data_IF_364777842737
#
_entry.id   IF_364777842737
#
_cell.length_a   1.000
_cell.length_b   1.000
_cell.length_c   1.000
_cell.angle_alpha   90.00
_cell.angle_beta   90.00
_cell.angle_gamma   90.00
#
_symmetry.space_group_name_H-M   'P 1'
#
loop_
_entity.id
_entity.type
_entity.pdbx_description
1 polymer ?
#
# COMPACT_ATOMS: atom_id res chain seq x y z
N UNK A 1 -16.10 -2.60 -10.73
CA UNK A 1 -15.54 -2.27 -9.77
C UNK A 1 -14.82 -0.85 -9.35
N UNK A 2 -13.92 -0.65 -10.56
CA UNK A 2 -13.36 0.43 -10.92
C UNK A 2 -13.19 1.46 -11.88
N UNK A 3 -14.49 1.32 -12.27
CA UNK A 3 -14.75 2.79 -12.96
C UNK A 3 -15.81 3.59 -12.55
N UNK A 4 -14.55 4.13 -11.48
CA UNK A 4 -15.05 5.40 -10.54
C UNK A 4 -15.24 6.58 -11.20
N UNK A 5 -16.00 7.76 -10.70
CA UNK A 5 -15.79 9.19 -10.68
C UNK A 5 -15.04 9.46 -9.77
N UNK A 6 -13.84 10.96 -10.54
CA UNK A 6 -12.91 11.24 -10.19
C UNK A 6 -13.29 12.89 -9.84
N UNK A 7 -12.32 13.66 -9.38
CA UNK A 7 -12.65 14.80 -9.04
C UNK A 7 -12.85 15.71 -10.08
N UNK A 8 -12.23 15.45 -11.76
CA UNK A 8 -12.51 15.89 -12.78
C UNK A 8 -14.17 15.24 -13.19
N UNK A 9 -14.62 14.92 -12.69
CA UNK A 9 -16.13 14.26 -13.66
C UNK A 9 -17.38 15.09 -12.56
N UNK A 10 -16.88 15.97 -11.91
CA UNK A 10 -17.67 16.80 -10.41
C UNK A 10 -17.35 18.90 -11.00
N UNK A 11 -18.30 19.16 -10.82
CA UNK A 11 -17.99 20.63 -10.87
C UNK A 11 -18.08 20.83 -8.96
N UNK A 12 -16.93 21.54 -8.87
CA UNK A 12 -16.52 21.97 -7.56
C UNK A 12 -16.17 23.27 -7.21
N UNK A 13 -16.28 24.23 -8.35
CA UNK A 13 -16.77 25.49 -8.33
C UNK A 13 -17.26 26.08 -7.26
N UNK A 14 -16.75 26.94 -6.36
CA UNK A 14 -17.15 27.73 -5.30
C UNK A 14 -18.00 26.76 -4.35
N UNK A 15 -17.85 25.39 -4.42
CA UNK A 15 -18.18 24.46 -3.17
C UNK A 15 -17.12 24.00 -2.28
N UNK A 16 -17.50 23.42 -1.18
CA UNK A 16 -16.95 23.23 0.21
C UNK A 16 -16.59 21.38 -0.19
N UNK A 17 -15.15 21.00 -0.48
CA UNK A 17 -14.58 19.88 0.07
C UNK A 17 -14.21 19.48 0.35
N UNK A 18 -14.68 18.31 1.14
CA UNK A 18 -14.06 17.21 2.43
C UNK A 18 -13.21 16.06 1.88
N UNK A 19 -12.29 16.31 1.38
CA UNK A 19 -11.33 15.08 1.17
C UNK A 19 -10.30 14.54 2.51
N UNK A 20 -10.50 12.93 1.99
CA UNK A 20 -9.78 11.97 2.89
C UNK A 20 -8.35 11.60 2.48
N UNK A 21 -7.33 12.79 2.70
CA UNK A 21 -6.48 12.09 2.79
C UNK A 21 -5.52 11.51 3.86
N UNK A 22 -4.30 10.58 3.43
CA UNK A 22 -3.21 9.31 4.19
C UNK A 22 -2.14 10.65 5.14
N UNK A 23 -2.44 11.53 5.94
CA UNK A 23 -1.48 12.38 7.03
C UNK A 23 -1.11 11.32 8.10
N UNK A 24 -0.78 10.26 7.76
CA UNK A 24 -0.94 9.40 9.25
C UNK A 24 0.86 9.01 8.75
N UNK A 25 1.59 10.25 9.02
CA UNK A 25 3.31 10.59 9.13
C UNK A 25 3.82 10.57 10.44
N UNK A 26 4.92 10.14 10.23
CA UNK A 26 5.99 10.33 11.73
C UNK A 26 6.09 11.32 11.90
N UNK A 27 5.81 11.45 13.08
CA UNK A 27 6.02 12.97 14.34
C UNK A 27 7.25 12.52 15.37
N UNK A 28 8.07 13.42 14.96
CA UNK A 28 8.69 13.53 16.24
C UNK A 28 9.07 14.47 16.62
N UNK A 29 8.78 15.13 18.00
CA UNK A 29 8.75 16.07 18.68
C UNK A 29 7.70 17.46 18.37
N UNK A 30 6.77 16.56 17.22
CA UNK A 30 5.83 17.87 16.29
C UNK A 30 6.44 18.07 15.17
N UNK A 31 7.81 17.66 14.50
CA UNK A 31 8.71 17.87 13.56
C UNK A 31 8.17 16.39 12.18
N UNK A 32 7.59 16.53 11.30
CA UNK A 32 7.30 15.72 10.49
C UNK A 32 8.39 15.26 9.81
N UNK A 33 8.89 14.00 9.55
CA UNK A 33 10.07 13.11 9.88
C UNK A 33 10.11 12.58 8.04
N UNK A 34 8.86 11.63 7.35
CA UNK A 34 8.78 11.66 6.21
C UNK A 34 7.13 12.17 5.60
N UNK A 35 7.47 13.15 4.28
CA UNK A 35 6.77 13.86 4.45
C UNK A 35 6.00 12.94 2.59
N UNK A 36 6.14 11.87 2.42
CA UNK A 36 5.83 11.59 0.93
C UNK A 36 4.60 11.50 1.11
N UNK A 37 3.47 11.09 2.27
CA UNK A 37 2.14 11.05 2.14
C UNK A 37 1.52 11.86 1.62
N UNK A 38 2.02 13.52 2.65
CA UNK A 38 1.27 14.31 2.49
C UNK A 38 1.61 15.31 0.55
N UNK A 39 3.20 14.83 0.04
CA UNK A 39 3.23 15.23 -1.19
C UNK A 39 2.45 14.43 -1.87
N UNK A 40 2.10 13.28 -1.86
CA UNK A 40 1.34 12.44 -2.52
C UNK A 40 -0.24 12.86 -2.87
N UNK A 41 -0.80 13.75 -1.67
CA UNK A 41 -2.14 14.38 -2.02
C UNK A 41 -2.30 15.81 -2.52
N UNK A 42 -0.60 16.44 -2.31
CA UNK A 42 -1.04 17.93 -3.11
C UNK A 42 -1.58 17.98 -4.59
N UNK A 43 -1.10 17.16 -5.69
CA UNK A 43 -1.84 17.03 -7.16
C UNK A 43 -3.54 17.22 -6.91
N UNK A 44 -3.98 16.19 -5.75
CA UNK A 44 -5.57 16.52 -5.29
C UNK A 44 -6.32 18.14 -5.13
N UNK A 45 -5.33 18.49 -3.78
CA UNK A 45 -5.62 19.60 -3.28
C UNK A 45 -5.05 20.92 -4.00
N UNK A 46 -4.27 20.72 -4.96
CA UNK A 46 -4.15 21.67 -6.06
C UNK A 46 -5.40 22.04 -6.80
N UNK A 47 -5.64 20.81 -7.46
CA UNK A 47 -6.55 20.50 -8.52
C UNK A 47 -7.95 21.51 -8.16
N UNK A 48 -8.41 20.95 -6.51
CA UNK A 48 -9.22 21.47 -5.92
C UNK A 48 -9.27 23.39 -6.14
N UNK A 49 -7.95 23.32 -5.56
CA UNK A 49 -7.86 25.08 -5.22
C UNK A 49 -7.89 25.88 -6.39
N UNK A 50 -7.06 24.93 -7.80
CA UNK A 50 -7.55 25.82 -9.19
C UNK A 50 -8.75 25.80 -9.73
N UNK A 51 -9.82 24.89 -9.56
CA UNK A 51 -11.22 24.89 -9.82
C UNK A 51 -11.95 25.25 -8.85
N UNK A 52 -11.49 26.32 -7.99
CA UNK A 52 -12.46 27.21 -7.47
C UNK A 52 -13.24 26.80 -5.95
N UNK A 53 -12.20 26.00 -5.42
CA UNK A 53 -13.05 25.17 -4.19
C UNK A 53 -12.72 25.50 -2.69
N UNK A 54 -13.20 25.33 -2.11
CA UNK A 54 -12.61 25.72 -0.73
C UNK A 54 -12.47 23.95 0.01
N UNK A 55 -11.19 23.75 0.26
CA UNK A 55 -10.55 22.51 0.59
C UNK A 55 -10.93 22.09 2.04
N UNK A 56 -11.25 21.13 2.69
CA UNK A 56 -11.50 20.91 4.23
C UNK A 56 -10.91 19.28 4.20
N UNK A 57 -9.90 19.31 5.01
CA UNK A 57 -8.87 18.37 4.81
C UNK A 57 -9.47 17.23 6.40
N UNK A 58 -9.79 16.05 6.26
CA UNK A 58 -9.40 15.02 7.12
C UNK A 58 -8.14 13.79 6.91
N UNK A 59 -7.89 13.25 8.07
CA UNK A 59 -7.12 11.95 8.21
C UNK A 59 -6.90 11.75 9.78
N UNK A 60 -6.38 10.63 10.01
CA UNK A 60 -6.38 10.32 10.69
C UNK A 60 -4.68 9.78 11.06
N UNK A 61 -4.06 10.00 12.56
CA UNK A 61 -2.76 10.31 12.43
C UNK A 61 -2.58 9.26 14.03
N UNK A 62 -1.59 8.09 13.98
CA UNK A 62 -1.66 7.06 14.71
C UNK A 62 -2.46 6.45 15.23
N UNK A 63 -2.50 5.26 16.78
CA UNK A 63 -3.69 5.14 17.11
C UNK A 63 -3.64 5.85 18.56
N UNK A 64 -4.81 6.69 18.51
CA UNK A 64 -4.70 7.32 20.04
C UNK A 64 -5.61 6.21 20.72
N UNK A 65 -6.24 6.27 22.29
CA UNK A 65 -7.00 5.47 22.86
C UNK A 65 -7.93 6.00 23.20
N UNK A 66 -8.65 6.51 21.98
CA UNK A 66 -10.09 7.40 22.37
C UNK A 66 -10.30 8.28 23.22
N UNK A 67 -9.41 9.18 22.71
CA UNK A 67 -9.56 10.95 23.15
C UNK A 67 -8.54 11.36 22.93
N UNK A 68 -8.43 13.21 22.66
CA UNK A 68 -7.66 14.25 22.17
C UNK A 68 -6.38 13.61 22.99
N UNK A 69 -4.91 13.48 22.02
CA UNK A 69 -3.76 13.50 22.69
C UNK A 69 -2.65 14.50 22.06
N UNK A 70 -2.01 15.39 22.42
CA UNK A 70 -1.19 16.20 21.72
C UNK A 70 -0.18 15.30 20.94
N UNK A 71 0.20 14.24 21.16
CA UNK A 71 1.48 13.59 20.36
C UNK A 71 0.95 12.92 18.80
N UNK A 72 -0.21 12.95 19.10
CA UNK A 72 -1.06 12.67 17.78
C UNK A 72 -2.12 13.67 16.85
N UNK A 73 -1.81 14.96 17.37
CA UNK A 73 -2.51 16.24 16.64
C UNK A 73 -2.00 16.15 15.45
N UNK A 74 -2.74 16.77 14.62
CA UNK A 74 -2.60 16.81 12.93
C UNK A 74 -2.57 18.36 12.77
N UNK A 75 -2.05 19.05 13.86
CA UNK A 75 -1.29 20.58 14.21
C UNK A 75 -0.24 20.90 13.35
N UNK A 76 0.81 19.78 13.50
CA UNK A 76 1.91 20.04 13.24
C UNK A 76 2.09 19.91 11.82
N UNK A 77 1.01 18.89 11.23
CA UNK A 77 1.14 18.52 9.82
C UNK A 77 0.55 19.93 9.09
N UNK A 78 -0.63 20.19 9.57
CA UNK A 78 -1.28 21.28 8.99
C UNK A 78 -0.04 22.73 8.85
N UNK A 79 0.59 22.81 9.78
CA UNK A 79 1.61 23.71 9.68
C UNK A 79 3.05 23.47 8.48
N UNK A 80 3.15 22.09 8.51
CA UNK A 80 3.71 21.42 7.54
C UNK A 80 3.75 21.98 6.03
N UNK A 81 2.12 21.65 6.02
CA UNK A 81 1.66 21.54 4.78
C UNK A 81 1.66 22.93 4.34
N UNK A 82 1.22 23.84 4.53
CA UNK A 82 1.48 25.63 4.67
C UNK A 82 2.36 26.02 4.44
N UNK A 83 3.55 25.44 4.66
CA UNK A 83 4.89 25.96 4.39
C UNK A 83 5.48 25.33 2.74
N UNK A 84 5.02 24.26 2.90
CA UNK A 84 4.62 23.18 1.90
C UNK A 84 4.47 23.69 0.58
N UNK A 85 3.11 24.11 0.51
CA UNK A 85 2.48 24.61 -0.32
C UNK A 85 3.11 25.91 -0.65
N UNK A 86 3.01 27.30 0.32
CA UNK A 86 3.61 28.25 0.16
C UNK A 86 2.41 29.29 0.45
N UNK A 87 1.37 28.99 1.53
CA UNK A 87 0.17 29.61 1.51
C UNK A 87 -0.28 29.17 2.94
N UNK A 88 -1.46 30.37 3.06
CA UNK A 88 -1.62 29.63 4.79
C UNK A 88 -2.40 28.81 4.71
N UNK A 89 -2.41 27.41 5.76
CA UNK A 89 -3.30 26.57 5.97
C UNK A 89 -3.89 26.81 7.27
N UNK A 90 -5.72 26.65 7.91
CA UNK A 90 -6.07 27.12 8.67
C UNK A 90 -6.09 25.27 9.33
N UNK A 91 -5.95 25.32 10.51
CA UNK A 91 -6.62 24.30 11.71
C UNK A 91 -7.55 24.01 12.61
N UNK A 92 -9.02 23.49 12.86
CA UNK A 92 -9.52 23.21 13.07
C UNK A 92 -9.26 22.39 14.35
N UNK A 93 -9.72 22.33 15.77
CA UNK A 93 -9.15 22.00 17.00
C UNK A 93 -9.71 21.00 17.20
N UNK A 94 -11.21 20.66 16.06
CA UNK A 94 -11.84 19.30 16.14
C UNK A 94 -12.23 18.85 14.91
N UNK A 95 -12.63 17.55 14.66
CA UNK A 95 -12.69 17.02 13.13
C UNK A 95 -14.40 17.55 13.29
N UNK A 96 -15.35 17.53 14.17
CA UNK A 96 -16.96 17.43 14.02
C UNK A 96 -17.70 18.96 15.31
N UNK A 97 -18.65 18.71 14.85
CA UNK A 97 -19.24 19.71 16.14
C UNK A 97 -18.51 21.33 15.69
N UNK A 98 -19.26 22.18 17.06
CA UNK A 98 -19.36 23.85 16.60
C UNK A 98 -17.41 24.40 16.07
N UNK A 99 -16.67 23.75 16.44
CA UNK A 99 -15.21 24.01 15.96
C UNK A 99 -14.83 23.79 14.74
N UNK A 100 -15.73 22.88 14.20
CA UNK A 100 -15.23 22.33 13.01
C UNK A 100 -16.15 23.45 11.64
N UNK A 101 -17.33 23.15 12.71
CA UNK A 101 -18.46 24.15 11.65
C UNK A 101 -18.30 25.57 11.62
N UNK A 102 -17.89 26.31 12.69
CA UNK A 102 -17.15 27.47 12.59
C UNK A 102 -16.32 27.72 11.48
N UNK A 103 -15.11 26.57 11.69
CA UNK A 103 -13.85 26.68 10.85
C UNK A 103 -14.41 26.46 9.54
N UNK A 104 -15.42 26.03 8.90
CA UNK A 104 -15.57 24.90 7.66
C UNK A 104 -16.94 26.24 7.11
N UNK A 105 -17.44 27.31 8.22
CA UNK A 105 -18.50 28.27 7.56
C UNK A 105 -17.05 28.93 6.78
N UNK A 106 -16.29 29.69 7.58
CA UNK A 106 -15.34 30.70 7.41
C UNK A 106 -14.76 30.61 6.14
N UNK A 107 -14.00 29.64 5.71
CA UNK A 107 -13.68 28.36 4.66
C UNK A 107 -13.86 29.67 3.61
N UNK A 108 -13.27 29.84 2.33
CA UNK A 108 -13.35 30.39 1.38
C UNK A 108 -13.02 29.85 0.18
N UNK A 109 -13.74 29.83 -1.19
CA UNK A 109 -12.59 29.33 -2.51
C UNK A 109 -11.29 30.05 -2.63
N UNK A 110 -10.19 28.74 -2.54
CA UNK A 110 -8.93 28.60 -2.84
C UNK A 110 -7.69 28.77 -1.54
N UNK A 111 -9.05 28.31 -0.17
CA UNK A 111 -8.18 28.35 0.88
C UNK A 111 -8.21 27.04 1.05
N UNK A 112 -8.19 26.27 2.42
CA UNK A 112 -7.43 24.99 2.99
C UNK A 112 -7.57 25.00 4.12
N UNK A 113 -8.05 24.25 4.96
CA UNK A 113 -8.50 24.00 6.12
C UNK A 113 -8.36 22.47 6.26
N UNK A 114 -7.33 22.31 7.51
CA UNK A 114 -7.23 20.77 7.89
C UNK A 114 -7.89 20.46 9.42
N UNK A 115 -8.69 19.39 9.49
CA UNK A 115 -9.46 19.26 10.31
C UNK A 115 -8.47 17.94 11.92
N UNK A 116 -8.64 18.38 12.80
CA UNK A 116 -7.88 17.21 13.77
C UNK A 116 -8.10 15.90 13.46
N UNK A 117 -7.51 15.41 14.63
CA UNK A 117 -7.55 13.79 14.49
C UNK A 117 -9.02 13.37 14.43
N UNK A 118 -9.11 12.43 13.13
CA UNK A 118 -10.52 11.36 13.35
C UNK A 118 -10.41 10.40 14.52
N UNK A 119 -9.89 10.13 14.87
CA UNK A 119 -9.57 8.85 15.64
C UNK A 119 -9.35 9.24 16.85
N UNK A 120 -9.25 10.65 17.27
CA UNK A 120 -9.99 11.26 18.68
C UNK A 120 -11.31 10.92 19.18
N UNK A 121 -12.03 10.69 18.07
CA UNK A 121 -13.66 10.10 17.92
C UNK A 121 -13.25 8.54 17.96
N UNK A 122 -13.92 7.25 18.86
CA UNK A 122 -13.62 5.98 19.06
C UNK A 122 -14.89 5.34 18.11
N UNK A 123 -15.65 5.94 17.72
CA UNK A 123 -16.63 5.81 16.39
C UNK A 123 -16.18 6.11 15.25
N UNK A 124 -15.08 6.54 14.93
CA UNK A 124 -13.89 6.48 13.74
C UNK A 124 -13.40 5.33 13.34
N UNK A 125 -12.79 4.58 13.83
CA UNK A 125 -12.79 2.77 13.67
C UNK A 125 -13.78 2.05 13.53
N UNK A 126 -15.49 2.31 13.85
CA UNK A 126 -16.22 1.45 14.35
C UNK A 126 -17.62 1.59 13.05
N UNK A 127 -17.18 2.93 12.06
CA UNK A 127 -17.93 3.28 10.86
C UNK A 127 -19.01 4.05 11.83
N UNK A 128 -19.29 4.76 12.48
CA UNK A 128 -19.93 5.56 13.52
C UNK A 128 -20.56 6.53 12.45
N UNK A 129 -21.64 5.98 12.15
CA UNK A 129 -22.60 7.03 11.26
C UNK A 129 -23.25 8.16 11.22
N UNK A 130 -23.32 8.86 12.86
CA UNK A 130 -23.27 9.74 13.36
C UNK A 130 -22.18 10.62 13.28
N UNK A 131 -21.23 10.20 13.81
CA UNK A 131 -19.75 10.87 13.43
C UNK A 131 -19.93 11.26 11.87
N UNK A 132 -20.31 10.22 10.93
CA UNK A 132 -19.60 10.48 9.22
C UNK A 132 -21.21 11.12 9.03
N UNK A 133 -22.36 11.19 9.61
CA UNK A 133 -23.10 12.26 9.08
C UNK A 133 -22.67 13.70 10.15
N UNK A 134 -22.13 14.13 10.81
CA UNK A 134 -21.76 15.37 11.26
C UNK A 134 -20.09 15.98 10.70
N UNK A 135 -19.19 14.84 9.63
CA UNK A 135 -18.40 15.22 9.20
C UNK A 135 -18.94 15.54 7.27
N UNK A 136 -19.98 15.04 7.36
CA UNK A 136 -20.32 15.01 6.11
C UNK A 136 -21.02 17.11 6.07
N UNK A 137 -21.98 16.84 7.71
CA UNK A 137 -22.33 18.90 7.45
C UNK A 137 -21.41 19.85 7.03
N UNK A 138 -20.21 19.72 6.67
CA UNK A 138 -18.91 20.36 6.80
C UNK A 138 -18.81 20.52 5.05
N UNK A 139 -19.37 19.98 4.44
CA UNK A 139 -18.78 20.40 3.08
C UNK A 139 -20.49 19.93 1.78
N UNK A 140 -20.01 19.93 0.53
CA UNK A 140 -21.03 19.60 -0.15
C UNK A 140 -20.55 18.55 -1.09
N UNK A 141 -19.44 18.14 -1.12
CA UNK A 141 -18.51 17.18 -2.01
C UNK A 141 -17.97 16.66 -0.74
N UNK A 142 -18.01 15.11 -1.48
CA UNK A 142 -16.63 14.44 -0.15
C UNK A 142 -15.68 13.53 -1.58
N UNK A 143 -14.61 13.63 -1.18
CA UNK A 143 -13.33 13.33 -2.37
C UNK A 143 -12.48 12.21 -1.40
N UNK A 144 -12.58 10.88 -1.75
CA UNK A 144 -11.25 10.00 -0.85
C UNK A 144 -9.78 9.71 -1.95
N UNK A 145 -9.18 10.39 -1.05
CA UNK A 145 -7.80 10.67 -1.38
C UNK A 145 -6.95 9.52 -0.58
N UNK A 146 -7.30 8.65 -0.14
CA UNK A 146 -6.80 7.96 0.90
C UNK A 146 -6.38 6.22 0.62
N UNK A 147 -5.87 5.44 -0.43
CA UNK A 147 -6.33 4.27 -0.91
C UNK A 147 -5.59 3.19 0.37
N UNK A 148 -4.48 4.14 1.04
CA UNK A 148 -4.18 3.16 2.53
C UNK A 148 -4.97 2.51 3.12
N UNK A 149 -6.53 3.11 3.39
CA UNK A 149 -7.09 3.11 4.42
C UNK A 149 -8.58 2.97 3.63
N UNK A 150 -8.69 2.36 2.38
CA UNK A 150 -10.03 2.10 1.82
C UNK A 150 -10.16 0.80 1.65
N UNK A 151 -9.16 -0.14 2.67
CA UNK A 151 -9.70 -1.66 3.05
C UNK A 151 -10.81 -1.82 4.00
N UNK A 152 -10.72 -0.21 5.08
CA UNK A 152 -10.90 -0.27 5.60
C UNK A 152 -12.56 0.71 5.84
N UNK A 153 -13.89 0.10 6.65
CA UNK A 153 -14.82 0.85 6.71
C UNK A 153 -15.27 1.56 7.97
N UNK A 154 -14.65 2.70 7.62
CA UNK A 154 -14.46 4.06 8.59
C UNK A 154 -15.19 5.47 8.24
N UNK A 155 -15.74 6.09 9.37
CA UNK A 155 -16.43 7.10 9.53
C UNK A 155 -16.20 8.13 8.27
N UNK A 156 -15.06 8.31 8.17
CA UNK A 156 -14.28 9.14 7.44
C UNK A 156 -14.04 9.01 6.17
N UNK A 157 -14.07 7.45 5.65
CA UNK A 157 -13.21 6.97 4.51
C UNK A 157 -14.87 6.22 3.56
N UNK A 158 -15.89 5.51 4.70
CA UNK A 158 -16.84 4.60 3.83
C UNK A 158 -17.94 5.66 4.46
N UNK A 159 -18.45 5.92 5.44
CA UNK A 159 -19.57 6.10 6.23
C UNK A 159 -19.89 7.61 5.53
N UNK A 160 -18.78 8.37 5.86
CA UNK A 160 -19.20 10.00 5.02
C UNK A 160 -19.53 10.14 3.62
N UNK A 161 -19.29 9.01 2.81
CA UNK A 161 -19.78 8.68 1.27
C UNK A 161 -21.06 8.55 1.40
N UNK A 162 -22.07 7.57 2.58
CA UNK A 162 -23.49 7.69 2.66
C UNK A 162 -24.20 9.18 2.02
N UNK A 163 -23.68 10.71 2.16
CA UNK A 163 -24.42 11.56 2.93
C UNK A 163 -23.95 12.45 2.02
N UNK A 164 -22.92 12.39 1.03
CA UNK A 164 -22.31 13.64 0.05
C UNK A 164 -21.95 12.54 -1.38
N UNK A 165 -21.95 13.49 -2.46
CA UNK A 165 -21.55 12.97 -3.80
C UNK A 165 -19.97 12.87 -3.23
N UNK A 166 -19.72 11.25 -3.62
CA UNK A 166 -18.26 10.57 -3.06
C UNK A 166 -17.75 10.68 -4.39
N UNK A 167 -16.45 10.94 -4.45
CA UNK A 167 -15.44 10.92 -5.66
C UNK A 167 -14.00 10.27 -5.55
N UNK A 168 -13.34 9.94 -6.37
CA UNK A 168 -12.00 9.88 -5.95
C UNK A 168 -10.52 10.86 -6.50
N UNK A 169 -10.13 11.24 -5.52
CA UNK A 169 -8.89 12.11 -5.83
C UNK A 169 -8.16 11.39 -6.57
N UNK A 170 -7.09 11.91 -7.01
CA UNK A 170 -6.22 11.30 -8.19
C UNK A 170 -4.75 10.56 -7.05
N UNK A 171 -4.84 10.43 -6.23
CA UNK A 171 -4.12 9.00 -5.60
C UNK A 171 -4.94 8.19 -5.91
N UNK A 172 -6.14 8.04 -5.70
CA UNK A 172 -6.68 7.09 -5.73
C UNK A 172 -7.25 6.70 -6.96
N UNK A 173 -7.34 7.74 -8.11
CA UNK A 173 -7.43 7.17 -9.32
C UNK A 173 -6.17 6.58 -9.48
N UNK A 174 -5.23 6.94 -9.45
CA UNK A 174 -3.76 6.30 -9.82
C UNK A 174 -3.82 4.88 -9.48
N UNK A 175 -4.23 4.27 -8.44
CA UNK A 175 -4.03 2.89 -7.42
C UNK A 175 -5.42 2.02 -8.35
N UNK A 176 -6.25 2.79 -9.10
CA UNK A 176 -7.14 2.00 -9.54
C UNK A 176 -7.03 1.65 -10.81
N UNK A 177 -6.44 2.91 -11.74
CA UNK A 177 -5.46 2.77 -13.23
C UNK A 177 -4.69 1.61 -13.38
N UNK A 178 -3.47 1.80 -12.10
CA UNK A 178 -2.36 0.76 -12.53
C UNK A 178 -2.65 -0.74 -11.87
N UNK A 179 -2.88 -0.44 -10.38
CA UNK A 179 -3.24 -2.20 -9.57
C UNK A 179 -5.11 -2.48 -10.35
N UNK A 180 -5.85 -1.49 -10.18
CA UNK A 180 -6.93 -2.29 -10.74
C UNK A 180 -6.94 -2.68 -12.21
N UNK A 181 -6.37 -2.11 -12.76
CA UNK A 181 -6.28 -2.58 -14.47
C UNK A 181 -5.66 -4.04 -14.64
N UNK A 182 -3.90 -3.46 -13.49
CA UNK A 182 -3.40 -4.99 -13.56
C UNK A 182 -3.95 -6.51 -13.06
N UNK A 183 -4.94 -6.24 -12.27
CA UNK A 183 -6.06 -7.33 -11.45
C UNK A 183 -6.97 -7.60 -12.52
N UNK A 184 -7.82 -6.48 -13.40
CA UNK A 184 -8.98 -7.10 -14.07
C UNK A 184 -8.96 -7.42 -15.60
N UNK A 185 -7.72 -6.62 -16.20
CA UNK A 185 -7.52 -6.53 -17.66
C UNK A 185 -6.30 -6.41 -17.90
N UNK A 186 -4.94 -7.27 -17.24
CA UNK A 186 -3.41 -7.21 -17.53
C UNK A 186 -3.08 -7.37 -18.81
N UNK A 187 -2.22 -6.48 -19.23
CA UNK A 187 -1.45 -6.67 -20.39
C UNK A 187 -0.71 -8.47 -20.40
N UNK A 188 -1.27 -9.16 -21.04
CA UNK A 188 -0.09 -10.66 -21.09
C UNK A 188 0.99 -10.62 -21.84
N UNK A 189 2.49 -11.45 -21.60
CA UNK A 189 2.28 -11.90 -19.87
C UNK A 189 1.69 -10.96 -18.72
N UNK A 190 1.36 -11.47 -17.97
CA UNK A 190 1.19 -11.20 -16.22
C UNK A 190 1.96 -12.23 -15.48
N UNK A 191 2.63 -11.49 -14.69
CA UNK A 191 3.85 -11.97 -13.66
C UNK A 191 3.41 -11.70 -12.52
N UNK A 192 3.54 -11.92 -11.44
CA UNK A 192 2.93 -11.35 -10.22
C UNK A 192 4.34 -12.13 -9.58
N UNK A 193 5.29 -11.34 -8.79
CA UNK A 193 6.11 -11.31 -7.68
C UNK A 193 5.65 -11.83 -6.46
N UNK A 194 5.97 -12.78 -5.78
CA UNK A 194 5.55 -12.77 -4.25
C UNK A 194 6.48 -13.21 -2.81
N UNK A 195 6.84 -12.06 -1.97
CA UNK A 195 7.70 -12.43 -1.06
C UNK A 195 7.25 -11.88 0.00
N UNK A 196 8.14 -12.13 0.82
CA UNK A 196 8.04 -12.00 2.40
C UNK A 196 8.23 -12.65 2.87
N UNK A 197 8.02 -12.68 4.81
CA UNK A 197 7.79 -13.84 5.69
C UNK A 197 7.11 -14.75 5.75
N UNK A 198 5.94 -14.50 5.51
CA UNK A 198 4.81 -15.66 6.07
C UNK A 198 3.89 -15.90 4.60
N UNK A 199 3.56 -17.07 4.89
CA UNK A 199 2.54 -17.60 3.59
C UNK A 199 1.11 -17.28 4.10
N UNK A 200 1.12 -17.48 5.01
CA UNK A 200 -0.16 -17.12 5.43
C UNK A 200 -1.50 -15.63 5.52
N UNK A 201 -0.34 -14.85 5.01
CA UNK A 201 -0.67 -13.49 5.34
C UNK A 201 -1.08 -13.25 3.68
N UNK A 202 -0.74 -14.10 2.82
CA UNK A 202 -0.93 -14.18 1.45
C UNK A 202 -1.47 -15.54 0.95
N UNK A 203 -2.35 -15.88 1.37
CA UNK A 203 -2.91 -17.50 0.83
C UNK A 203 -4.23 -16.59 0.02
N UNK A 204 -4.75 -15.75 0.12
CA UNK A 204 -6.19 -15.52 -0.71
C UNK A 204 -5.87 -14.16 -1.94
N UNK A 205 -4.50 -13.92 -1.56
CA UNK A 205 -3.13 -13.70 -2.68
C UNK A 205 -2.84 -14.22 -3.96
N UNK A 206 -2.41 -15.31 -2.99
CA UNK A 206 -1.92 -16.56 -4.06
C UNK A 206 -3.01 -17.12 -5.04
N UNK A 207 -3.95 -17.44 -4.10
CA UNK A 207 -5.02 -18.34 -4.65
C UNK A 207 -5.76 -17.25 -6.06
N UNK A 208 -6.70 -15.92 -5.39
CA UNK A 208 -6.50 -15.09 -6.52
C UNK A 208 -5.60 -14.91 -7.62
N UNK A 209 -4.36 -14.59 -7.26
CA UNK A 209 -3.43 -14.90 -8.75
C UNK A 209 -3.07 -16.05 -9.82
N UNK A 210 -3.43 -17.15 -8.96
CA UNK A 210 -3.61 -18.14 -9.52
C UNK A 210 -4.79 -18.47 -10.64
N UNK A 211 -5.77 -18.09 -10.45
CA UNK A 211 -6.55 -17.51 -11.49
C UNK A 211 -5.84 -16.52 -12.35
N UNK A 212 -5.49 -15.54 -11.97
CA UNK A 212 -5.51 -14.49 -13.29
C UNK A 212 -4.34 -13.79 -13.89
N UNK A 213 -3.08 -14.74 -13.36
CA UNK A 213 -1.73 -14.25 -13.45
C UNK A 213 -1.24 -16.06 -14.36
N UNK A 214 -0.84 -15.52 -15.42
CA UNK A 214 0.31 -16.36 -16.05
C UNK A 214 1.70 -17.60 -15.61
N UNK A 215 2.17 -16.59 -14.17
CA UNK A 215 3.12 -16.27 -13.65
C UNK A 215 2.99 -16.38 -12.55
N UNK A 216 3.76 -17.02 -11.53
CA UNK A 216 3.69 -16.61 -10.17
C UNK A 216 5.44 -16.59 -9.50
N UNK A 217 6.15 -15.59 -9.38
CA UNK A 217 7.46 -16.41 -9.27
C UNK A 217 7.63 -16.05 -7.42
N UNK A 218 8.12 -16.62 -6.17
CA UNK A 218 8.33 -17.19 -5.11
C UNK A 218 9.26 -16.76 -5.13
N UNK A 219 9.45 -15.76 -3.90
CA UNK A 219 10.58 -15.61 -2.52
C UNK A 219 10.31 -15.44 -1.42
N UNK A 220 11.10 -15.10 -0.41
CA UNK A 220 11.69 -14.40 1.01
C UNK A 220 11.28 -15.73 1.62
N UNK A 221 10.76 -15.45 3.05
CA UNK A 221 10.57 -16.72 3.91
C UNK A 221 9.12 -17.11 3.67
N UNK A 222 8.75 -16.85 3.06
CA UNK A 222 7.32 -17.53 2.77
C UNK A 222 8.09 -18.89 1.56
N UNK A 223 9.01 -19.02 0.80
CA UNK A 223 9.21 -19.83 -0.24
C UNK A 223 10.32 -20.70 0.68
N UNK A 224 10.67 -20.82 1.63
CA UNK A 224 10.64 -21.62 2.40
C UNK A 224 9.95 -22.88 3.11
N UNK A 225 8.68 -22.53 3.10
CA UNK A 225 7.85 -23.05 4.24
C UNK A 225 6.99 -23.98 2.35
N UNK A 226 6.99 -23.49 1.11
CA UNK A 226 6.89 -24.15 0.10
C UNK A 226 7.55 -25.40 -0.35
N UNK A 227 9.07 -25.12 0.07
CA UNK A 227 10.06 -25.98 0.07
C UNK A 227 9.73 -26.96 1.17
N UNK A 228 9.71 -26.70 2.01
CA UNK A 228 9.44 -27.49 3.11
C UNK A 228 8.28 -28.49 3.26
N UNK A 229 7.24 -28.28 2.23
CA UNK A 229 5.91 -28.36 1.63
C UNK A 229 6.68 -29.23 0.46
N UNK A 230 7.19 -29.40 -0.21
CA UNK A 230 7.78 -30.26 -0.78
C UNK A 230 9.01 -31.64 -0.28
N UNK A 231 8.89 -31.93 0.86
CA UNK A 231 9.82 -32.74 1.88
C UNK A 231 11.16 -32.02 2.01
N UNK A 232 11.59 -31.42 1.80
CA UNK A 232 13.16 -30.64 1.69
C UNK A 232 13.02 -30.14 3.71
N UNK A 233 14.18 -30.57 3.90
CA UNK A 233 14.73 -30.21 5.69
C UNK A 233 15.40 -28.68 5.13
N UNK A 234 14.26 -27.79 6.38
CA UNK A 234 14.82 -26.20 5.87
C UNK A 234 15.97 -25.73 7.33
N UNK A 235 16.15 -26.65 8.49
CA UNK A 235 17.12 -26.32 9.61
C UNK A 235 16.80 -24.91 9.92
N UNK A 236 17.35 -24.13 10.46
CA UNK A 236 17.09 -23.06 10.95
C UNK A 236 16.31 -21.95 10.34
N UNK A 237 15.80 -22.03 8.90
CA UNK A 237 15.22 -21.20 8.17
C UNK A 237 13.63 -20.84 8.76
N UNK A 238 13.27 -19.62 8.71
CA UNK A 238 11.41 -19.55 8.86
C UNK A 238 11.14 -20.71 7.92
N UNK A 239 10.18 -21.24 8.68
CA UNK A 239 9.24 -22.42 8.35
C UNK A 239 7.89 -22.02 8.94
N UNK A 240 6.73 -21.55 8.39
CA UNK A 240 5.21 -21.64 8.94
C UNK A 240 5.01 -23.24 8.99
N UNK A 241 5.18 -23.70 10.20
CA UNK A 241 4.99 -25.30 10.58
C UNK A 241 3.43 -25.22 10.22
N UNK A 242 2.61 -24.77 10.63
CA UNK A 242 0.88 -24.76 10.51
C UNK A 242 0.64 -24.87 9.09
N UNK A 243 1.38 -23.77 8.03
CA UNK A 243 0.78 -23.39 6.78
C UNK A 243 1.55 -24.59 5.98
N UNK A 244 2.26 -25.96 6.53
CA UNK A 244 3.21 -26.55 5.41
C UNK A 244 1.53 -26.83 4.28
N UNK A 245 1.28 -27.44 4.85
CA UNK A 245 -0.20 -28.57 4.45
C UNK A 245 -1.20 -27.80 3.31
N UNK A 246 -1.16 -26.66 3.62
CA UNK A 246 -1.96 -25.12 2.90
C UNK A 246 -0.78 -25.03 1.52
N UNK A 247 0.30 -24.92 1.65
CA UNK A 247 1.46 -24.59 1.04
C UNK A 247 1.83 -25.86 -0.12
N UNK A 248 1.23 -26.80 0.06
CA UNK A 248 1.02 -28.30 -0.80
C UNK A 248 0.12 -28.09 -1.45
N UNK A 249 -1.52 -27.60 -0.98
CA UNK A 249 -2.43 -27.14 -1.62
C UNK A 249 -2.22 -26.36 -2.97
N UNK A 250 -1.66 -25.35 -2.18
CA UNK A 250 -0.86 -24.04 -3.63
C UNK A 250 -0.29 -24.61 -4.35
N UNK A 251 0.77 -25.51 -4.45
CA UNK A 251 1.95 -25.87 -4.73
C UNK A 251 0.79 -27.11 -6.09
N UNK A 252 0.13 -27.82 -5.87
CA UNK A 252 -0.97 -28.73 -6.80
C UNK A 252 -1.91 -27.78 -7.33
N UNK A 253 -2.33 -26.49 -6.72
CA UNK A 253 -2.93 -25.74 -7.68
C UNK A 253 -2.71 -24.92 -8.57
N UNK A 254 -1.46 -24.47 -8.20
CA UNK A 254 -0.69 -23.48 -9.21
C UNK A 254 -0.21 -24.31 -9.85
N UNK A 255 0.46 -25.87 -9.72
CA UNK A 255 1.13 -26.56 -11.12
C UNK A 255 2.23 -25.85 -11.54
N UNK A 256 2.74 -25.76 -12.98
CA UNK A 256 3.86 -24.92 -13.57
C UNK A 256 3.50 -23.50 -13.57
N UNK A 257 2.43 -22.75 -13.04
CA UNK A 257 2.17 -21.16 -13.10
C UNK A 257 3.35 -20.81 -11.72
N UNK A 258 3.57 -21.80 -10.58
CA UNK A 258 4.69 -21.35 -9.02
C UNK A 258 6.10 -21.79 -9.54
N UNK A 259 6.54 -20.62 -9.50
CA UNK A 259 7.98 -20.92 -9.54
C UNK A 259 8.98 -20.40 -8.17
N UNK A 260 9.04 -21.41 -7.29
CA UNK A 260 10.32 -21.67 -6.26
C UNK A 260 11.88 -21.32 -6.83
N UNK A 261 12.21 -21.12 -5.82
CA UNK A 261 13.56 -20.39 -5.92
C UNK A 261 14.40 -22.21 -6.36
N UNK A 262 15.37 -22.47 -6.90
CA UNK A 262 16.12 -23.36 -7.57
C UNK A 262 17.51 -23.36 -6.92
N UNK A 263 18.37 -22.04 -6.41
CA UNK A 263 18.88 -21.93 -5.67
C UNK A 263 18.79 -21.21 -4.09
N UNK A 264 19.78 -21.12 -3.00
CA UNK A 264 19.35 -20.46 -2.21
C UNK A 264 20.43 -19.89 -1.68
N UNK A 265 20.66 -18.58 -0.98
CA UNK A 265 21.30 -17.97 0.01
C UNK A 265 21.56 -18.51 1.03
N UNK A 266 22.60 -19.06 1.85
CA UNK A 266 22.08 -19.76 3.42
C UNK A 266 23.13 -19.19 4.44
N UNK A 267 22.61 -18.96 5.38
CA UNK A 267 23.74 -18.20 6.58
C UNK A 267 23.83 -19.19 7.67
N UNK A 268 24.77 -18.95 8.32
CA UNK A 268 25.17 -19.57 9.94
C UNK A 268 24.89 -19.04 11.00
N UNK A 269 23.80 -17.99 10.84
CA UNK A 269 23.35 -16.97 11.68
C UNK A 269 22.29 -15.89 11.20
N UNK A 270 21.42 -15.36 12.14
CA UNK A 270 20.52 -13.95 11.19
C UNK A 270 21.27 -13.12 11.87
N UNK A 271 22.16 -12.33 11.04
CA UNK A 271 23.30 -11.27 11.14
C UNK A 271 24.23 -10.58 9.91
N UNK A 272 24.06 -9.51 9.82
CA UNK A 272 24.46 -8.71 8.65
C UNK A 272 25.18 -9.18 8.67
N UNK A 273 26.51 -9.67 9.08
CA UNK A 273 27.82 -10.15 8.83
C UNK A 273 27.79 -11.69 9.16
N UNK A 274 26.93 -12.61 9.15
CA UNK A 274 27.32 -13.94 9.36
C UNK A 274 27.45 -14.46 7.60
N UNK A 275 28.46 -15.67 8.58
CA UNK A 275 28.66 -16.98 6.93
C UNK A 275 27.83 -16.84 6.02
N UNK A 276 28.09 -16.26 5.08
CA UNK A 276 27.43 -17.26 3.98
C UNK A 276 27.46 -17.88 2.75
N UNK A 277 26.99 -18.49 2.07
CA UNK A 277 27.46 -19.74 1.24
C UNK A 277 25.86 -20.00 -0.10
N UNK A 278 25.98 -20.22 -1.38
CA UNK A 278 24.87 -20.75 -2.34
C UNK A 278 24.92 -21.85 -2.09
N UNK A 279 23.70 -22.27 -2.23
CA UNK A 279 23.50 -23.83 -2.29
C UNK A 279 22.29 -24.29 -3.22
N UNK A 280 22.33 -25.04 -4.22
CA UNK A 280 21.00 -25.35 -4.86
C UNK A 280 19.81 -25.76 -3.85
N UNK A 281 18.69 -25.62 -4.40
CA UNK A 281 17.62 -25.40 -3.81
C UNK A 281 17.32 -27.60 -3.52
N UNK A 282 17.37 -27.73 -1.99
CA UNK A 282 17.46 -29.26 -1.37
C UNK A 282 17.28 -29.00 0.11
N UNK A 283 18.21 -29.79 0.92
CA UNK A 283 18.19 -29.76 2.20
C UNK A 283 19.03 -28.83 2.45
N UNK A 284 18.60 -28.03 3.28
CA UNK A 284 19.48 -26.52 4.20
C UNK A 284 20.24 -27.37 5.25
N UNK A 285 21.71 -27.31 5.65
CA UNK A 285 22.65 -27.88 6.42
C UNK A 285 21.92 -27.68 7.77
N UNK A 286 22.36 -28.30 8.95
CA UNK A 286 22.00 -28.32 10.59
C UNK A 286 22.97 -27.02 10.78
N UNK A 287 22.13 -26.15 11.70
CA UNK A 287 22.54 -24.62 11.93
C UNK A 287 22.36 -23.38 10.74
N UNK A 288 22.07 -24.06 9.79
CA UNK A 288 21.82 -22.89 8.56
C UNK A 288 21.05 -22.30 8.54
N UNK A 289 20.13 -20.89 7.51
CA UNK A 289 19.10 -20.52 7.24
C UNK A 289 19.46 -19.93 6.02
N UNK A 290 18.08 -19.96 5.04
CA UNK A 290 18.09 -19.20 4.29
C UNK A 290 17.80 -17.95 4.41
N UNK A 291 18.37 -17.00 4.04
CA UNK A 291 18.13 -15.67 3.84
C UNK A 291 18.25 -14.99 2.35
N UNK A 292 18.37 -15.50 1.86
CA UNK A 292 18.06 -14.69 0.31
C UNK A 292 17.71 -15.99 -0.97
N UNK A 293 17.59 -15.66 -1.62
CA UNK A 293 17.50 -16.54 -3.26
C UNK A 293 18.78 -16.40 -3.81
N UNK A 294 18.89 -17.76 -4.28
CA UNK A 294 19.73 -17.30 -5.24
C UNK A 294 20.30 -16.74 -6.69
N UNK A 295 21.45 -16.55 -7.36
CA UNK A 295 22.12 -15.63 -8.46
C UNK A 295 21.16 -16.52 -9.31
N UNK A 296 21.13 -18.20 -9.83
CA UNK A 296 20.89 -18.72 -10.67
C UNK A 296 18.85 -18.48 -10.82
N UNK A 297 18.06 -18.07 -9.67
CA UNK A 297 17.05 -18.03 -9.28
C UNK A 297 17.14 -16.75 -9.91
N UNK A 298 17.72 -15.54 -9.03
CA UNK A 298 17.41 -14.38 -10.03
C UNK A 298 17.55 -14.23 -11.56
N UNK A 299 18.25 -15.05 -12.14
CA UNK A 299 18.40 -15.46 -13.57
C UNK A 299 17.37 -15.88 -14.22
N UNK A 300 16.82 -16.99 -13.25
CA UNK A 300 15.72 -17.55 -14.07
C UNK A 300 14.56 -16.79 -13.86
N UNK A 301 14.06 -16.27 -12.76
CA UNK A 301 13.08 -14.67 -12.69
C UNK A 301 13.26 -14.00 -13.73
N UNK A 302 14.32 -13.61 -14.16
CA UNK A 302 14.97 -12.47 -15.08
C UNK A 302 14.27 -12.70 -16.33
N UNK A 303 14.31 -14.15 -16.52
CA UNK A 303 13.91 -14.75 -17.85
C UNK A 303 12.32 -14.47 -18.06
N UNK A 304 11.65 -15.11 -17.09
CA UNK A 304 10.35 -14.77 -16.98
C UNK A 304 10.04 -13.49 -16.98
N UNK A 305 10.71 -12.55 -16.37
CA UNK A 305 9.86 -11.16 -16.65
C UNK A 305 10.66 -10.77 -17.97
N UNK A 306 11.47 -11.17 -18.73
CA UNK A 306 11.93 -10.74 -20.15
C UNK A 306 10.23 -10.77 -20.96
N UNK A 307 9.69 -9.09 -21.33
CA UNK A 307 8.70 -9.74 -22.61
C UNK A 307 7.22 -10.11 -21.52
N UNK A 308 7.63 -9.70 -20.27
CA UNK A 308 6.45 -9.31 -19.36
C UNK A 308 5.60 -8.33 -19.67
N UNK A 309 4.30 -8.44 -19.80
CA UNK A 309 3.28 -7.00 -20.08
C UNK A 309 2.67 -6.66 -18.93
N UNK A 310 2.36 -7.09 -17.81
CA UNK A 310 2.18 -6.72 -16.71
C UNK A 310 2.69 -7.60 -15.74
N UNK A 311 4.05 -6.80 -14.74
CA UNK A 311 4.66 -7.18 -13.50
C UNK A 311 3.67 -6.44 -12.28
N UNK A 312 3.30 -7.59 -11.29
CA UNK A 312 3.05 -7.48 -9.96
C UNK A 312 3.45 -7.63 -8.62
N UNK A 313 4.18 -6.82 -7.92
CA UNK A 313 5.26 -7.36 -6.86
C UNK A 313 4.96 -6.49 -5.37
N UNK A 314 4.74 -8.02 -4.32
CA UNK A 314 4.38 -7.73 -3.23
C UNK A 314 5.28 -8.37 -2.18
N UNK A 315 5.86 -8.24 -1.66
CA UNK A 315 7.23 -8.82 -0.86
C UNK A 315 8.53 -8.59 -1.37
N UNK A 316 9.81 -8.52 -0.53
CA UNK A 316 10.99 -8.54 -0.94
C UNK A 316 11.35 -10.56 -1.02
N UNK A 317 12.67 -10.58 -1.99
CA UNK A 317 12.86 -11.98 -1.88
C UNK A 317 13.88 -12.52 -0.61
N UNK A 318 14.52 -11.94 -0.22
CA UNK A 318 15.25 -12.58 1.16
C UNK A 318 15.59 -11.30 2.19
N UNK A 319 16.17 -11.39 3.32
CA UNK A 319 16.63 -10.30 3.89
C UNK A 319 17.14 -8.66 3.58
N UNK A 320 16.36 -8.07 2.75
CA UNK A 320 17.34 -7.23 1.59
C UNK A 320 17.71 -6.12 3.28
N UNK A 321 17.64 -5.76 4.39
CA UNK A 321 18.22 -5.07 5.30
C UNK A 321 19.58 -5.52 5.68
N UNK A 322 19.99 -6.50 5.59
CA UNK A 322 21.11 -6.89 5.31
C UNK A 322 21.50 -6.75 4.14
N UNK A 323 22.63 -5.84 4.04
CA UNK A 323 23.24 -5.39 2.53
C UNK A 323 24.02 -6.86 1.87
N UNK A 324 24.53 -8.27 2.28
CA UNK A 324 25.20 -9.09 2.47
C UNK A 324 24.06 -10.71 1.65
N UNK A 325 22.78 -9.96 2.38
CA UNK A 325 21.32 -10.91 1.98
C UNK A 325 20.62 -10.18 0.74
N UNK A 326 20.32 -8.88 -0.24
CA UNK A 326 19.98 -8.24 -0.57
C UNK A 326 19.84 -8.45 -1.84
N UNK A 327 21.21 -8.75 -2.42
CA UNK A 327 20.95 -9.26 -4.22
C UNK A 327 20.04 -9.92 -5.00
N UNK A 328 19.15 -11.18 -3.82
CA UNK A 328 17.97 -11.62 -4.52
C UNK A 328 17.12 -10.55 -5.00
N UNK A 329 16.83 -9.71 -3.73
CA UNK A 329 16.05 -8.63 -4.06
C UNK A 329 16.12 -8.06 -4.98
N UNK A 330 17.57 -7.12 -4.93
CA UNK A 330 17.62 -5.96 -6.09
C UNK A 330 17.54 -6.97 -7.65
N UNK A 331 18.30 -7.90 -7.76
CA UNK A 331 18.76 -8.48 -8.80
C UNK A 331 17.38 -8.75 -9.33
N UNK A 332 16.05 -8.87 -8.63
CA UNK A 332 14.87 -9.24 -9.24
C UNK A 332 14.15 -7.96 -9.82
N UNK A 333 14.20 -6.45 -9.14
CA UNK A 333 14.03 -5.49 -9.02
C UNK A 333 14.82 -4.71 -10.28
N UNK A 334 15.91 -5.18 -11.07
CA UNK A 334 16.56 -4.78 -11.85
C UNK A 334 16.16 -5.78 -12.92
N UNK A 335 15.88 -6.46 -13.19
CA UNK A 335 15.17 -7.40 -13.65
C UNK A 335 13.79 -6.77 -14.23
N UNK A 336 12.80 -6.21 -13.11
CA UNK A 336 11.72 -6.00 -13.46
C UNK A 336 11.57 -4.70 -13.89
N UNK A 337 12.35 -3.69 -13.56
CA UNK A 337 12.78 -2.29 -14.46
C UNK A 337 13.24 -2.51 -15.72
N UNK A 338 14.18 -3.31 -16.22
CA UNK A 338 14.49 -3.65 -17.67
C UNK A 338 13.16 -4.64 -17.95
N UNK A 339 12.51 -4.97 -17.96
CA UNK A 339 11.19 -5.46 -18.45
C UNK A 339 10.25 -5.34 -19.87
N UNK A 340 10.59 -3.76 -19.16
CA UNK A 340 9.46 -2.38 -20.00
C UNK A 340 8.18 -3.21 -20.04
N UNK A 341 7.60 -3.81 -18.76
CA UNK A 341 6.61 -4.60 -18.64
C UNK A 341 5.75 -3.18 -17.79
N UNK A 342 4.23 -2.58 -17.42
CA UNK A 342 3.80 -1.87 -16.71
C UNK A 342 3.63 -2.61 -15.32
N UNK A 343 4.88 -2.08 -14.52
CA UNK A 343 5.11 -2.50 -13.34
C UNK A 343 4.33 -2.01 -12.02
N UNK A 344 3.80 -2.94 -11.19
CA UNK A 344 2.97 -2.08 -9.83
C UNK A 344 3.98 -3.30 -8.61
N UNK A 345 4.32 -1.86 -7.87
CA UNK A 345 4.82 -2.55 -6.58
C UNK A 345 4.57 -2.30 -5.32
N UNK A 346 4.18 -3.09 -4.32
CA UNK A 346 2.80 -2.89 -3.48
C UNK A 346 3.55 -3.58 -2.24
N UNK A 347 3.51 -2.91 -1.16
CA UNK A 347 4.00 -3.58 0.02
C UNK A 347 5.15 -2.73 0.67
N UNK A 348 5.04 -1.86 1.89
CA UNK A 348 5.84 -1.08 2.76
C UNK A 348 7.47 -1.72 2.55
N UNK A 349 7.77 -3.01 2.76
CA UNK A 349 8.77 -3.82 2.45
C UNK A 349 9.57 -3.67 0.96
N UNK A 350 8.37 -3.79 0.13
CA UNK A 350 9.02 -4.45 -1.22
C UNK A 350 8.97 -2.71 -1.65
N UNK A 351 8.72 -1.78 -1.04
CA UNK A 351 8.39 -0.33 -1.62
C UNK A 351 9.79 0.44 -1.02
N UNK A 352 10.50 0.05 0.05
CA UNK A 352 11.83 0.60 0.61
C UNK A 352 12.35 -0.36 -0.05
N UNK A 353 13.02 -1.69 -0.16
CA UNK A 353 13.87 -2.08 -1.18
C UNK A 353 13.95 -1.62 -2.24
N UNK A 354 12.94 -1.56 -3.46
CA UNK A 354 13.12 -0.46 -4.55
C UNK A 354 13.34 0.85 -4.28
N UNK A 355 13.01 1.24 -3.89
CA UNK A 355 13.52 2.98 -2.85
C UNK A 355 15.48 2.64 -2.70
N UNK A 356 15.68 1.91 -1.93
CA UNK A 356 16.98 1.80 -1.78
C UNK A 356 17.96 1.29 -2.53
N UNK A 357 17.05 0.32 -3.99
CA UNK A 357 17.70 -0.06 -4.97
C UNK A 357 18.04 1.24 -5.85
N UNK A 358 17.55 2.43 -6.00
CA UNK A 358 17.71 3.79 -7.03
C UNK A 358 16.98 3.48 -7.99
N UNK A 359 15.83 2.02 -8.21
CA UNK A 359 14.82 1.53 -9.37
C UNK A 359 13.37 2.50 -9.35
N UNK A 360 13.17 2.89 -8.38
CA UNK A 360 11.91 3.32 -8.03
C UNK A 360 11.17 4.53 -8.90
N UNK A 361 12.28 5.51 -9.51
CA UNK A 361 12.03 5.62 -11.26
C UNK A 361 11.64 5.37 -12.13
N UNK A 362 12.21 3.91 -12.20
CA UNK A 362 12.19 2.93 -13.47
C UNK A 362 10.71 1.97 -13.22
N UNK A 363 10.07 2.21 -11.84
CA UNK A 363 8.79 1.32 -12.13
C UNK A 363 7.62 2.70 -12.18
N UNK A 364 6.57 1.82 -13.06
CA UNK A 364 5.47 2.45 -13.46
C UNK A 364 4.76 3.24 -12.33
N UNK A 365 4.13 2.09 -11.13
CA UNK A 365 3.71 2.22 -10.13
C UNK A 365 4.17 1.86 -8.66
N UNK A 366 4.20 2.69 -7.77
CA UNK A 366 4.22 2.03 -6.98
C UNK A 366 3.02 2.65 -5.99
N UNK A 367 2.69 1.49 -5.40
CA UNK A 367 1.34 1.74 -4.60
C UNK A 367 1.47 2.21 -3.33
N UNK A 368 1.29 3.25 -2.32
CA UNK A 368 1.06 3.35 -1.37
C UNK A 368 -0.22 2.98 -0.27
N UNK A 369 -0.92 2.13 -0.91
CA UNK A 369 -1.89 1.60 -0.33
C UNK A 369 -1.34 0.38 0.97
N UNK A 370 0.17 -0.17 0.88
CA UNK A 370 0.21 -1.29 2.12
C UNK A 370 -1.07 -2.28 2.14
N UNK A 371 -1.76 -2.56 2.98
CA UNK A 371 -3.11 -3.74 3.55
C UNK A 371 -3.70 -3.08 2.03
N UNK A 372 -4.32 -2.22 2.07
CA UNK A 372 -4.95 -2.09 0.72
C UNK A 372 -4.90 -2.78 -0.40
N UNK A 373 -3.54 -2.32 -0.96
CA UNK A 373 -2.77 -2.80 -1.80
C UNK A 373 -2.77 -4.90 -2.50
N UNK A 374 -3.08 -5.06 -0.92
CA UNK A 374 -3.12 -6.56 -0.69
C UNK A 374 -4.15 -7.13 -0.69
N UNK A 375 -5.22 -6.36 -0.49
CA UNK A 375 -6.56 -6.64 -0.13
C UNK A 375 -6.95 -7.02 -1.57
N UNK A 376 -6.83 -5.89 -2.27
CA UNK A 376 -7.06 -5.86 -3.62
C UNK A 376 -6.69 -6.88 -4.81
N UNK A 377 -5.43 -7.18 -4.06
CA UNK A 377 -4.88 -8.60 -4.92
C UNK A 377 -5.11 -9.50 -4.59
N UNK A 378 -5.77 -9.25 -3.59
CA UNK A 378 -6.83 -10.59 -3.15
C UNK A 378 -7.97 -10.57 -3.46
N UNK A 379 -8.67 -9.91 -4.27
CA UNK A 379 -9.73 -9.74 -4.98
C UNK A 379 -10.61 -9.41 -4.05
N UNK A 380 -10.66 -8.69 -3.13
CA UNK A 380 -11.35 -8.34 -1.90
C UNK A 380 -11.88 -6.92 -2.43
N UNK A 381 -12.89 -6.43 -1.90
CA UNK A 381 -13.91 -5.29 -2.25
C UNK A 381 -13.48 -4.06 -1.13
N UNK A 382 -12.89 -3.34 -1.49
CA UNK A 382 -12.27 -2.22 -0.59
C UNK A 382 -13.53 -1.41 -0.32
N UNK A 383 -13.91 -0.86 0.93
CA UNK A 383 -14.77 -0.49 1.65
C UNK A 383 -14.71 1.06 0.93
N UNK A 384 -13.54 1.44 1.06
CA UNK A 384 -13.55 2.67 0.95
C UNK A 384 -13.50 2.97 -0.49
N UNK A 385 -13.50 2.45 -1.75
CA UNK A 385 -13.15 2.40 -2.94
C UNK A 385 -14.75 2.36 -3.34
N UNK A 386 -15.72 0.97 -3.06
CA UNK A 386 -17.00 0.83 -3.14
C UNK A 386 -17.75 1.80 -2.85
N UNK A 387 -17.78 3.33 -1.82
CA UNK A 387 -18.47 3.50 -1.58
C UNK A 387 -18.43 4.90 -2.67
N UNK A 388 -17.38 5.23 -3.37
CA UNK A 388 -17.29 5.81 -4.47
C UNK A 388 -18.45 6.09 -5.44
N UNK A 389 -19.02 6.62 -6.12
CA UNK A 389 -19.66 6.81 -6.88
C UNK A 389 -19.11 6.25 -8.69
N UNK A 390 -19.79 5.64 -9.18
CA UNK A 390 -19.38 4.57 -10.27
C UNK A 390 -19.60 5.74 -12.21
N UNK A 391 -18.83 5.75 -13.00
CA UNK A 391 -19.11 6.55 -14.10
C UNK A 391 -20.39 5.99 -14.36
#
# INVERSE_FOLDING_TARGET
MFNKKTIRDIDVKGKKVLVRVDFNVPLKDGVVGDDTRIRAALPTIQYLLEHGAAVILCSHLGRPKGGPDPKFSLKPVAEYLGKLMGKPVAFAEDCVGPVAEAAAAALKPGQVLVLENTRFYPGEEKNDLELAQKMAKLADVYVNDAFGTAHRAHSSTEGVARYLPAVAGFLMEKEIKYLGAAIEDPKRPFVAILGGAKISDKIGVIKNLLAKADVILIGGGMANTFLAAKGWAMADSLVEADAVATAAELLALGGDKLHLPVDLVIANAFDAAAEKKVIPTGPVPEGWRVLDIGPKTVAQFGKVLEGAGTVVWNGPMGVFEFPAFAEGTYGVAKAVAASGAISVIGGGESVAAIQQSGLAEKITHISTGGGASLEMLEGLVLPGLAALQDK
#
